data_IF_368929152604
#
_entry.id   IF_368929152604
#
_cell.length_a   1.000
_cell.length_b   1.000
_cell.length_c   1.000
_cell.angle_alpha   90.00
_cell.angle_beta   90.00
_cell.angle_gamma   90.00
#
_symmetry.space_group_name_H-M   'P 1'
#
loop_
_entity.id
_entity.type
_entity.pdbx_description
1 polymer ?
#
# COMPACT_ATOMS: atom_id res chain seq x y z
N UNK A 1 82.78 9.75 3.27
CA UNK A 1 81.65 8.42 3.62
C UNK A 1 80.34 9.16 4.00
N UNK A 2 79.60 9.30 2.71
CA UNK A 2 78.28 9.60 3.18
C UNK A 2 76.92 8.44 3.45
N UNK A 3 76.60 7.94 4.27
CA UNK A 3 75.31 7.62 4.16
C UNK A 3 74.13 8.26 3.60
N UNK A 4 73.68 7.51 2.63
CA UNK A 4 72.37 7.77 2.32
C UNK A 4 70.90 7.07 2.89
N UNK A 5 70.29 8.36 3.40
CA UNK A 5 69.10 7.62 4.00
C UNK A 5 67.89 7.33 3.22
N UNK A 6 67.53 5.95 2.91
CA UNK A 6 66.09 5.93 1.84
C UNK A 6 64.88 5.69 3.26
N UNK A 7 64.26 7.04 2.49
CA UNK A 7 63.06 7.13 3.65
C UNK A 7 62.16 6.14 2.24
N UNK A 8 61.48 5.29 3.01
CA UNK A 8 61.04 5.12 2.52
C UNK A 8 59.25 5.41 2.84
N UNK A 9 58.46 5.67 1.41
CA UNK A 9 57.29 6.57 1.64
C UNK A 9 56.14 5.35 1.51
N UNK A 10 55.42 4.58 2.31
CA UNK A 10 54.43 3.75 2.54
C UNK A 10 53.38 4.75 2.34
N UNK A 11 52.90 4.67 0.58
CA UNK A 11 51.42 5.21 0.59
C UNK A 11 50.25 4.51 0.92
N UNK A 12 49.99 4.49 2.44
CA UNK A 12 48.45 3.82 2.45
C UNK A 12 47.45 4.48 1.94
N UNK A 13 47.08 3.51 0.42
CA UNK A 13 46.04 3.41 0.10
C UNK A 13 44.81 2.94 0.61
N UNK A 14 44.25 3.92 1.13
CA UNK A 14 42.72 3.72 1.82
C UNK A 14 41.47 3.33 0.97
N UNK A 15 41.37 1.80 0.23
CA UNK A 15 40.52 1.52 -0.37
C UNK A 15 39.05 1.85 0.49
N UNK A 16 38.72 3.06 -0.24
CA UNK A 16 37.08 2.67 0.30
C UNK A 16 36.44 1.75 -0.13
N UNK A 17 36.07 0.84 0.35
CA UNK A 17 35.37 0.16 -0.10
C UNK A 17 33.87 0.62 0.00
N UNK A 18 33.53 1.30 -1.43
CA UNK A 18 32.05 1.57 -1.26
C UNK A 18 31.21 0.25 -1.66
N UNK A 19 30.77 -0.57 -0.67
CA UNK A 19 29.63 -1.66 -0.37
C UNK A 19 28.16 -1.06 -1.36
N UNK A 20 28.38 -1.46 -2.43
CA UNK A 20 27.64 -1.29 -3.42
C UNK A 20 26.23 -2.04 -2.90
N UNK A 21 25.40 -1.32 -2.21
CA UNK A 21 24.32 -1.76 -1.70
C UNK A 21 23.10 -2.22 -2.88
N UNK A 22 22.98 -3.29 -3.40
CA UNK A 22 22.45 -3.92 -4.23
C UNK A 22 20.82 -3.46 -3.65
N UNK A 23 20.59 -2.56 -4.45
CA UNK A 23 18.83 -1.85 -4.49
C UNK A 23 17.90 -3.32 -4.94
N UNK A 24 17.31 -3.16 -3.96
CA UNK A 24 16.21 -4.55 -4.48
C UNK A 24 14.82 -3.83 -4.73
N UNK A 25 14.87 -4.47 -6.07
CA UNK A 25 13.59 -3.72 -6.97
C UNK A 25 12.27 -4.69 -7.70
N UNK A 26 13.00 -6.00 -7.26
CA UNK A 26 11.89 -6.92 -7.10
C UNK A 26 11.55 -7.77 -5.91
N UNK A 27 10.30 -8.06 -5.94
CA UNK A 27 9.61 -9.36 -4.65
C UNK A 27 8.40 -9.21 -3.89
N UNK A 28 8.19 -9.75 -3.40
CA UNK A 28 6.75 -10.07 -3.13
C UNK A 28 7.20 -10.35 -1.60
N UNK A 29 5.83 -9.09 -1.21
CA UNK A 29 5.24 -8.97 0.19
C UNK A 29 3.63 -9.56 0.93
N UNK A 30 3.55 -10.24 1.63
CA UNK A 30 2.85 -10.11 2.66
C UNK A 30 2.17 -9.38 3.58
N UNK A 31 1.17 -8.48 3.51
CA UNK A 31 0.30 -7.71 4.58
C UNK A 31 -1.02 -8.04 5.29
N UNK A 32 -0.80 -7.73 6.38
CA UNK A 32 -2.21 -7.72 7.10
C UNK A 32 -2.74 -6.49 7.33
N UNK A 33 -4.35 -6.91 6.90
CA UNK A 33 -4.83 -5.54 7.25
C UNK A 33 -5.84 -5.73 8.22
N UNK A 34 -5.95 -4.73 9.43
CA UNK A 34 -6.26 -5.14 10.76
C UNK A 34 -7.37 -4.33 10.42
N UNK A 35 -8.90 -4.25 9.88
CA UNK A 35 -9.58 -3.12 10.78
C UNK A 35 -10.76 -3.54 11.83
N UNK A 36 -10.49 -2.12 12.22
CA UNK A 36 -11.56 -2.23 13.60
C UNK A 36 -12.62 -2.17 13.42
N UNK A 37 -13.52 -3.16 13.30
CA UNK A 37 -15.11 -2.65 13.24
C UNK A 37 -15.91 -1.89 13.71
N UNK A 38 -15.92 -1.43 15.16
CA UNK A 38 -16.65 -0.80 15.98
C UNK A 38 -16.38 0.42 15.52
N UNK A 39 -15.23 1.08 15.16
CA UNK A 39 -15.02 2.17 14.59
C UNK A 39 -15.64 2.26 13.76
N UNK A 40 -15.29 1.44 12.13
CA UNK A 40 -15.84 1.55 10.92
C UNK A 40 -17.36 1.87 11.18
N UNK A 41 -18.13 0.98 11.79
CA UNK A 41 -19.93 1.28 12.72
C UNK A 41 -20.03 1.65 13.17
N UNK A 42 -19.21 2.58 13.75
CA UNK A 42 -19.73 3.98 15.41
C UNK A 42 -20.86 3.91 14.55
N UNK A 43 -21.38 4.87 14.02
CA UNK A 43 -22.40 5.38 13.23
C UNK A 43 -23.41 4.78 12.23
N UNK A 44 -23.50 3.55 12.48
CA UNK A 44 -24.32 2.38 12.08
C UNK A 44 -25.17 1.76 12.98
N UNK A 45 -25.59 1.97 14.06
CA UNK A 45 -26.45 1.51 15.06
C UNK A 45 -27.13 -0.04 15.30
N UNK A 46 -27.55 -0.30 13.78
CA UNK A 46 -28.12 -1.92 13.78
C UNK A 46 -27.09 -2.85 13.43
N UNK A 47 -25.77 -2.72 12.73
CA UNK A 47 -24.76 -3.30 12.68
C UNK A 47 -23.32 -3.07 13.89
N UNK A 48 -23.51 -2.04 14.40
CA UNK A 48 -22.93 -2.02 16.00
C UNK A 48 -22.96 -2.85 17.18
N UNK A 49 -24.77 -3.07 17.10
CA UNK A 49 -25.44 -3.56 18.13
C UNK A 49 -25.26 -4.95 18.03
N UNK A 50 -25.05 -5.55 16.36
CA UNK A 50 -24.95 -7.03 16.49
C UNK A 50 -23.53 -7.62 16.34
N UNK A 51 -22.76 -6.63 16.53
CA UNK A 51 -20.91 -6.91 16.39
C UNK A 51 -20.30 -7.73 18.00
N UNK A 52 -20.21 -8.81 18.04
CA UNK A 52 -19.55 -9.21 19.43
C UNK A 52 -17.82 -8.43 19.77
N UNK A 53 -17.68 -8.89 20.51
CA UNK A 53 -16.18 -8.75 21.48
C UNK A 53 -15.06 -8.80 20.51
N UNK A 54 -15.56 -10.44 19.84
CA UNK A 54 -14.58 -11.09 19.05
C UNK A 54 -14.76 -10.85 17.32
N UNK A 55 -15.33 -9.81 17.16
CA UNK A 55 -15.73 -9.30 16.07
C UNK A 55 -14.96 -7.46 15.57
N UNK A 56 -14.68 -7.61 16.86
CA UNK A 56 -14.10 -5.87 16.78
C UNK A 56 -12.93 -5.47 15.87
N UNK A 57 -12.35 -6.76 15.38
CA UNK A 57 -11.16 -6.68 14.46
C UNK A 57 -11.28 -7.85 13.44
N UNK A 58 -11.33 -7.26 12.13
CA UNK A 58 -11.24 -7.93 11.33
C UNK A 58 -10.10 -8.08 10.33
N UNK A 59 -9.34 -8.79 10.52
CA UNK A 59 -7.95 -9.42 9.92
C UNK A 59 -7.94 -10.17 8.09
N UNK A 60 -7.81 -9.35 7.34
CA UNK A 60 -7.57 -9.56 5.98
C UNK A 60 -6.50 -9.54 5.38
N UNK A 61 -6.24 -10.42 4.53
CA UNK A 61 -4.57 -11.02 3.88
C UNK A 61 -4.48 -10.09 2.57
N UNK A 62 -3.32 -9.98 1.96
CA UNK A 62 -3.01 -9.27 1.00
C UNK A 62 -1.42 -9.46 0.49
N UNK A 63 -1.50 -9.82 -0.99
CA UNK A 63 0.25 -9.99 -1.04
C UNK A 63 -0.17 -8.63 -2.42
N UNK A 64 1.62 -7.76 -1.98
CA UNK A 64 2.00 -6.95 -3.19
C UNK A 64 3.57 -7.76 -3.91
N UNK A 65 2.78 -7.62 -5.11
CA UNK A 65 4.11 -8.27 -6.02
C UNK A 65 4.73 -7.45 -7.17
N UNK A 66 6.30 -6.93 -6.78
CA UNK A 66 6.68 -5.87 -7.66
C UNK A 66 7.54 -5.94 -8.45
N UNK A 67 8.09 -5.56 -9.45
CA UNK A 67 9.34 -5.27 -10.23
C UNK A 67 9.51 -3.85 -10.07
N UNK A 68 11.15 -3.36 -10.70
CA UNK A 68 11.43 -2.12 -11.46
C UNK A 68 9.56 -1.33 -12.17
N UNK A 69 9.03 -1.85 -12.75
CA UNK A 69 8.40 -1.26 -13.65
C UNK A 69 6.72 -1.29 -12.67
N UNK A 70 6.57 -2.42 -12.55
CA UNK A 70 5.19 -2.95 -12.57
C UNK A 70 4.71 -3.42 -11.24
N UNK A 71 3.41 -3.23 -10.53
CA UNK A 71 3.30 -4.04 -9.34
C UNK A 71 1.48 -4.40 -9.04
N UNK A 72 1.03 -5.27 -8.30
CA UNK A 72 0.55 -5.85 -8.39
C UNK A 72 0.13 -6.33 -6.63
N UNK A 73 -0.83 -4.86 -5.97
CA UNK A 73 -1.49 -5.76 -4.87
C UNK A 73 -3.12 -6.06 -4.50
N UNK A 74 -3.57 -6.93 -3.85
CA UNK A 74 -4.13 -7.80 -4.25
C UNK A 74 -4.20 -8.81 -3.03
N UNK A 75 -6.12 -8.92 -2.64
CA UNK A 75 -6.23 -9.71 -1.80
C UNK A 75 -5.92 -11.18 -1.87
N UNK A 76 -5.26 -12.28 -0.69
CA UNK A 76 -4.66 -13.45 -0.82
C UNK A 76 -5.71 -14.35 -0.97
N UNK A 77 -5.94 -15.14 -1.84
CA UNK A 77 -6.72 -16.13 -2.70
C UNK A 77 -6.93 -17.05 -1.66
N UNK A 78 -8.30 -17.64 -0.69
CA UNK A 78 -8.33 -18.72 -0.12
C UNK A 78 -9.34 -18.88 -0.26
N UNK A 79 -9.76 -20.65 -0.05
CA UNK A 79 -10.94 -21.53 -0.34
C UNK A 79 -11.73 -21.18 1.08
N UNK A 80 -11.31 -20.85 2.18
CA UNK A 80 -11.75 -20.49 3.33
C UNK A 80 -12.79 -19.69 3.42
N UNK A 81 -14.27 -20.04 3.41
CA UNK A 81 -15.25 -18.93 3.79
C UNK A 81 -14.82 -18.15 5.14
N UNK A 82 -14.24 -16.80 4.46
CA UNK A 82 -14.39 -15.71 5.26
C UNK A 82 -15.65 -15.43 7.02
N UNK A 83 -15.62 -15.41 7.89
CA UNK A 83 -16.63 -14.58 8.48
C UNK A 83 -16.55 -12.85 8.15
N UNK A 84 -17.86 -12.90 7.91
CA UNK A 84 -17.88 -11.24 7.71
C UNK A 84 -17.22 -10.60 6.86
N UNK A 85 -17.17 -11.30 5.29
CA UNK A 85 -16.30 -11.20 4.42
C UNK A 85 -16.93 -9.47 4.23
N UNK A 86 -18.33 -9.25 4.07
CA UNK A 86 -18.73 -8.40 3.76
C UNK A 86 -18.28 -6.85 3.87
N UNK A 87 -18.11 -7.38 5.71
CA UNK A 87 -17.54 -5.83 6.71
C UNK A 87 -16.32 -5.06 5.94
N UNK A 88 -15.31 -5.46 5.24
CA UNK A 88 -14.34 -4.62 4.49
C UNK A 88 -14.40 -4.92 3.18
N UNK A 89 -13.94 -3.86 2.44
CA UNK A 89 -13.86 -4.21 0.95
C UNK A 89 -12.49 -4.80 0.82
N UNK A 90 -12.11 -5.67 -0.58
CA UNK A 90 -11.19 -6.13 -0.72
C UNK A 90 -11.14 -5.65 -2.40
N UNK A 91 -9.54 -4.49 -2.45
CA UNK A 91 -9.66 -3.94 -3.87
C UNK A 91 -8.34 -4.85 -4.34
N UNK A 92 -8.20 -4.81 -5.83
CA UNK A 92 -6.90 -5.25 -6.25
C UNK A 92 -6.46 -4.06 -6.82
N UNK A 93 -5.16 -3.95 -7.02
CA UNK A 93 -4.56 -2.98 -7.53
C UNK A 93 -3.02 -2.77 -8.46
N UNK A 94 -3.51 -2.20 -9.83
CA UNK A 94 -1.82 -2.71 -10.49
C UNK A 94 -1.71 -1.61 -11.08
N UNK A 95 -0.77 -1.48 -10.97
CA UNK A 95 0.42 -0.26 -11.31
C UNK A 95 1.36 -0.50 -12.59
N UNK A 96 1.43 0.22 -13.60
CA UNK A 96 2.35 0.41 -14.04
C UNK A 96 3.23 1.99 -14.08
N UNK A 97 4.20 1.78 -13.58
CA UNK A 97 5.39 3.19 -13.12
C UNK A 97 5.75 3.89 -14.45
N UNK A 98 6.09 3.18 -15.04
CA UNK A 98 6.38 3.28 -16.75
C UNK A 98 5.82 4.22 -17.40
N UNK A 99 4.46 3.36 -17.86
CA UNK A 99 3.74 4.31 -18.44
C UNK A 99 2.69 5.21 -17.47
N UNK A 100 2.51 5.50 -16.36
CA UNK A 100 2.26 6.25 -15.30
C UNK A 100 0.88 5.78 -14.93
N UNK A 101 0.46 4.07 -15.38
CA UNK A 101 -1.08 4.20 -15.10
C UNK A 101 -1.24 3.19 -14.28
N UNK A 102 -2.22 3.59 -13.49
CA UNK A 102 -3.31 2.26 -12.30
C UNK A 102 -4.26 2.22 -13.25
N UNK A 103 -4.78 0.31 -12.59
CA UNK A 103 -6.06 0.10 -12.64
C UNK A 103 -6.14 -0.49 -11.46
N UNK A 104 -7.58 0.11 -11.15
CA UNK A 104 -7.52 -0.61 -9.93
C UNK A 104 -9.17 -1.61 -9.94
N UNK A 105 -9.81 -2.73 -9.24
CA UNK A 105 -10.57 -3.21 -9.61
C UNK A 105 -11.03 -3.35 -7.83
N UNK A 106 -12.04 -3.07 -8.24
CA UNK A 106 -13.38 -2.48 -6.63
C UNK A 106 -14.58 -3.29 -7.09
N UNK A 107 -15.26 -3.92 -5.89
CA UNK A 107 -16.70 -4.22 -6.23
C UNK A 107 -17.21 -3.56 -5.07
N UNK A 108 -18.14 -2.72 -6.14
CA UNK A 108 -19.34 -2.36 -4.97
C UNK A 108 -20.64 -3.01 -5.24
N UNK A 109 -21.52 -3.20 -4.26
CA UNK A 109 -22.91 -3.75 -4.04
C UNK A 109 -22.95 -5.21 -4.51
N UNK A 110 -21.79 -5.24 -4.99
CA UNK A 110 -21.79 -6.71 -5.74
C UNK A 110 -20.71 -7.18 -6.71
N UNK A 111 -21.19 -6.05 -7.75
CA UNK A 111 -20.55 -5.80 -8.95
C UNK A 111 -19.36 -5.31 -9.09
N UNK A 112 -18.65 -5.59 -9.79
CA UNK A 112 -16.91 -5.25 -9.83
C UNK A 112 -16.67 -4.26 -11.23
N UNK A 113 -16.24 -3.26 -10.51
CA UNK A 113 -15.42 -2.00 -11.10
C UNK A 113 -13.90 -1.90 -11.80
N UNK A 114 -14.05 -1.63 -12.95
CA UNK A 114 -12.50 -1.69 -13.42
C UNK A 114 -12.20 -0.42 -13.81
N UNK A 115 -11.39 0.52 -12.18
CA UNK A 115 -10.86 2.22 -13.08
C UNK A 115 -9.91 2.21 -13.28
N UNK A 116 -9.84 2.80 -14.61
CA UNK A 116 -8.15 3.13 -14.86
C UNK A 116 -7.81 4.62 -14.69
N UNK A 117 -6.80 4.84 -14.23
CA UNK A 117 -6.35 6.63 -13.36
C UNK A 117 -5.15 6.66 -13.85
N UNK A 118 -4.34 7.50 -13.66
CA UNK A 118 -2.68 7.69 -13.40
C UNK A 118 -2.77 7.16 -11.93
N UNK A 119 -0.84 7.42 -11.91
CA UNK A 119 -0.54 7.06 -10.65
C UNK A 119 -0.61 8.05 -9.69
N UNK A 120 -1.51 7.96 -8.40
CA UNK A 120 -1.42 9.18 -8.17
C UNK A 120 -0.68 9.33 -6.70
N UNK A 121 0.38 10.01 -7.10
CA UNK A 121 2.06 10.44 -6.37
C UNK A 121 1.42 11.44 -5.13
N UNK A 122 1.54 10.61 -3.94
CA UNK A 122 0.93 11.49 -2.50
C UNK A 122 2.28 12.63 -2.17
N UNK A 123 1.73 13.97 -1.35
CA UNK A 123 2.47 14.47 -0.73
C UNK A 123 2.84 13.88 0.97
N UNK A 124 3.77 13.09 0.88
CA UNK A 124 3.89 13.19 2.34
C UNK A 124 4.79 13.78 3.23
N UNK A 125 4.89 14.13 4.14
CA UNK A 125 5.99 14.77 5.50
C UNK A 125 6.92 13.50 6.05
N UNK A 126 7.79 13.42 5.45
CA UNK A 126 8.59 12.31 6.15
C UNK A 126 9.10 12.78 7.35
N UNK A 127 9.44 11.71 8.74
CA UNK A 127 9.82 12.34 9.84
C UNK A 127 11.33 11.46 10.54
N UNK A 128 11.50 11.86 11.87
CA UNK A 128 12.78 11.07 11.88
C UNK A 128 12.32 10.02 12.78
N UNK A 129 10.91 9.84 12.95
CA UNK A 129 10.93 8.18 13.56
C UNK A 129 11.00 7.39 12.77
N UNK A 130 12.03 6.41 13.26
CA UNK A 130 12.31 5.30 12.50
C UNK A 130 11.39 3.79 13.73
N UNK A 131 11.25 2.71 12.59
CA UNK A 131 10.80 1.36 13.37
C UNK A 131 11.63 -0.05 12.43
N UNK A 132 11.85 -0.68 13.12
CA UNK A 132 12.11 -2.18 12.47
C UNK A 132 10.38 -2.97 11.98
N UNK A 133 10.66 -3.22 10.67
CA UNK A 133 9.47 -4.23 10.15
C UNK A 133 10.02 -4.97 9.07
N UNK A 134 9.54 -6.75 9.45
CA UNK A 134 10.23 -7.29 8.93
C UNK A 134 12.05 -7.82 8.71
N UNK A 135 12.56 -6.99 9.16
CA UNK A 135 14.25 -7.10 9.45
C UNK A 135 14.42 -5.24 9.23
N UNK A 136 14.13 -4.56 8.16
CA UNK A 136 14.04 -3.67 7.47
C UNK A 136 14.22 -2.57 8.46
N UNK A 137 14.57 -1.19 8.29
CA UNK A 137 14.25 0.38 9.18
C UNK A 137 13.96 0.81 8.25
N UNK A 138 12.22 0.82 8.85
CA UNK A 138 11.75 2.04 8.18
C UNK A 138 11.14 3.68 8.93
N UNK A 139 11.22 4.23 7.75
CA UNK A 139 10.76 5.66 8.91
C UNK A 139 9.45 6.17 8.45
N UNK A 140 9.07 7.18 9.62
CA UNK A 140 7.75 7.20 9.57
C UNK A 140 7.38 8.21 8.35
N UNK A 141 6.44 8.38 7.80
CA UNK A 141 6.10 9.53 6.73
C UNK A 141 4.50 9.65 7.36
N UNK A 142 3.76 11.27 7.17
CA UNK A 142 2.36 11.05 7.28
C UNK A 142 1.97 12.07 5.87
N UNK A 143 0.78 11.49 5.57
CA UNK A 143 0.15 12.47 4.52
C UNK A 143 -1.82 12.75 5.57
N UNK A 144 -1.89 14.26 4.78
CA UNK A 144 -2.83 14.35 5.17
C UNK A 144 -3.34 14.41 3.91
N UNK A 145 -5.16 13.17 3.84
CA UNK A 145 -5.43 12.90 3.20
C UNK A 145 -6.52 14.30 2.72
N UNK A 146 -6.80 14.61 3.96
CA UNK A 146 -8.02 15.61 4.13
C UNK A 146 -7.84 16.59 5.06
N UNK A 147 -8.63 17.38 5.77
CA UNK A 147 -8.79 18.40 7.00
C UNK A 147 -9.05 17.24 8.48
N UNK A 148 -9.62 16.01 8.19
CA UNK A 148 -10.09 15.11 9.09
C UNK A 148 -9.24 13.95 9.13
N UNK A 149 -8.72 13.81 7.81
CA UNK A 149 -8.17 12.40 7.70
C UNK A 149 -6.76 12.14 7.41
N UNK A 150 -5.83 11.83 8.21
CA UNK A 150 -4.19 11.24 8.28
C UNK A 150 -3.83 9.79 7.69
N UNK A 151 -2.98 9.61 7.48
CA UNK A 151 -2.49 8.48 7.21
C UNK A 151 -1.18 8.66 7.46
N UNK A 152 -0.76 7.43 8.32
CA UNK A 152 0.62 6.98 8.58
C UNK A 152 1.80 5.99 8.01
N UNK A 153 2.74 6.19 7.60
CA UNK A 153 3.19 5.13 6.81
C UNK A 153 4.81 5.23 7.24
N UNK A 154 4.98 3.85 7.19
CA UNK A 154 6.29 3.61 7.79
C UNK A 154 6.56 2.21 6.09
N UNK A 155 8.16 3.43 5.66
CA UNK A 155 8.49 3.00 4.61
C UNK A 155 10.05 2.85 4.54
N UNK A 156 10.58 1.30 3.34
CA UNK A 156 12.14 1.15 3.81
C UNK A 156 12.46 1.78 2.48
N UNK A 157 13.32 2.11 2.50
CA UNK A 157 14.28 2.91 1.55
C UNK A 157 15.27 1.81 0.71
N UNK A 158 15.55 0.85 1.16
CA UNK A 158 16.58 -0.39 0.82
C UNK A 158 15.55 -1.25 -0.32
N UNK A 159 14.32 -0.87 -0.15
CA UNK A 159 13.53 -1.38 -1.11
C UNK A 159 12.98 -0.39 -2.05
N UNK A 160 13.44 -0.46 -3.00
CA UNK A 160 13.54 1.18 -3.86
C UNK A 160 12.42 1.41 -4.60
N UNK A 161 11.52 0.62 -5.13
CA UNK A 161 10.19 0.54 -5.42
C UNK A 161 8.99 1.57 -4.70
N UNK A 162 8.77 3.09 -5.00
CA UNK A 162 7.81 3.90 -4.41
C UNK A 162 6.25 3.19 -4.90
N UNK A 163 5.98 2.20 -3.92
CA UNK A 163 4.87 1.51 -4.03
C UNK A 163 4.17 1.55 -2.61
N UNK A 164 3.31 1.00 -2.50
CA UNK A 164 2.55 0.46 -0.80
C UNK A 164 1.13 -0.34 -0.72
N UNK A 165 -0.02 -0.67 0.05
CA UNK A 165 -0.68 -1.32 0.08
C UNK A 165 -1.90 -0.14 -0.45
N UNK A 166 -3.01 -0.42 -1.10
CA UNK A 166 -4.21 0.64 -1.84
C UNK A 166 -3.71 1.09 -2.59
N UNK A 167 -2.43 1.35 -3.63
CA UNK A 167 -2.02 2.08 -4.93
C UNK A 167 -1.30 3.53 -4.30
N UNK A 168 -1.08 3.63 -2.88
CA UNK A 168 -0.23 4.44 -2.42
C UNK A 168 1.17 4.67 -2.43
N UNK A 169 1.33 5.57 -2.99
CA UNK A 169 3.15 5.99 -3.78
C UNK A 169 3.59 7.07 -3.52
N UNK A 170 4.81 7.56 -3.30
CA UNK A 170 5.61 9.11 -3.60
C UNK A 170 6.02 8.82 -2.65
N UNK A 171 6.77 8.09 -1.79
CA UNK A 171 7.52 8.11 -0.97
C UNK A 171 9.12 7.00 -1.53
N UNK A 172 10.25 7.52 -1.02
CA UNK A 172 11.10 6.77 -1.68
C UNK A 172 11.85 5.44 -0.77
N UNK A 173 10.74 4.66 -1.53
CA UNK A 173 10.73 3.45 -0.86
C UNK A 173 9.08 2.34 -0.80
N UNK A 174 9.10 1.40 -0.03
CA UNK A 174 8.27 0.59 -0.38
C UNK A 174 7.36 0.55 1.26
N UNK A 175 6.35 0.95 1.10
CA UNK A 175 5.90 1.20 2.93
C UNK A 175 5.32 -0.38 3.09
N UNK A 176 5.98 -0.72 3.91
CA UNK A 176 5.98 -1.43 4.97
C UNK A 176 4.85 -1.82 6.11
N UNK A 177 4.48 -0.70 5.73
CA UNK A 177 3.10 -0.46 7.54
C UNK A 177 2.69 0.92 7.32
N UNK A 178 1.09 0.57 7.12
CA UNK A 178 0.26 1.91 6.85
C UNK A 178 -0.79 1.81 8.34
N UNK A 179 -1.22 2.97 8.56
CA UNK A 179 -2.39 3.51 9.19
C UNK A 179 -3.26 4.38 9.56
N UNK A 180 -4.39 4.16 9.91
CA UNK A 180 -5.30 5.70 9.69
C UNK A 180 -4.96 6.64 11.04
N UNK A 181 -4.61 7.67 11.57
CA UNK A 181 -4.71 8.00 12.69
C UNK A 181 -5.42 7.70 13.57
N UNK A 182 -6.79 7.42 13.71
CA UNK A 182 -6.88 7.25 14.70
C UNK A 182 -7.12 5.21 14.51
N UNK A 183 -6.34 4.97 14.34
CA UNK A 183 -6.19 2.88 13.91
C UNK A 183 -7.30 2.33 13.66
N UNK A 184 -8.21 2.44 13.18
CA UNK A 184 -9.30 2.01 12.67
C UNK A 184 -8.78 1.04 11.61
N UNK A 185 -7.93 1.46 10.52
CA UNK A 185 -7.09 0.47 10.01
C UNK A 185 -5.87 0.67 9.66
N UNK A 186 -5.43 -0.66 9.95
CA UNK A 186 -4.12 -1.11 10.04
C UNK A 186 -3.27 -1.69 8.79
N UNK A 187 -2.28 -1.70 7.91
CA UNK A 187 -1.75 -2.33 7.44
C UNK A 187 -0.50 -2.80 7.72
N UNK A 188 0.13 -4.08 8.15
CA UNK A 188 1.59 -4.45 8.10
C UNK A 188 2.13 -5.61 7.57
N UNK A 189 3.53 -5.40 7.16
CA UNK A 189 3.80 -6.31 6.10
C UNK A 189 4.26 -7.81 7.33
N UNK A 190 4.08 -8.70 7.09
CA UNK A 190 4.26 -10.09 7.83
C UNK A 190 5.09 -10.25 6.97
N UNK A 191 5.84 -10.75 5.91
CA UNK A 191 6.84 -11.51 4.73
C UNK A 191 7.23 -10.30 4.03
N UNK A 192 8.73 -10.28 3.84
CA UNK A 192 9.37 -9.94 2.50
C UNK A 192 9.81 -10.74 1.71
N UNK A 193 9.51 -11.03 0.58
CA UNK A 193 10.58 -11.84 0.11
C UNK A 193 10.73 -11.21 -1.46
N UNK A 194 12.30 -11.22 -1.59
CA UNK A 194 13.37 -11.34 -2.43
C UNK A 194 13.53 -11.82 -3.84
N UNK A 195 12.66 -11.68 -4.76
CA UNK A 195 12.44 -12.54 -6.04
C UNK A 195 11.60 -12.02 -6.92
N UNK A 196 12.16 -12.58 -7.96
CA UNK A 196 11.80 -12.10 -9.37
C UNK A 196 10.26 -12.53 -9.65
N UNK A 197 8.85 -11.72 -9.39
CA UNK A 197 7.47 -12.35 -9.85
C UNK A 197 7.20 -12.97 -10.36
N UNK A 198 6.51 -13.76 -11.09
CA UNK A 198 6.39 -13.91 -12.45
C UNK A 198 5.27 -13.30 -13.28
N UNK A 199 5.62 -12.85 -14.39
CA UNK A 199 4.82 -11.20 -15.19
C UNK A 199 3.14 -11.71 -15.07
N UNK A 200 2.84 -12.89 -14.73
CA UNK A 200 1.43 -13.06 -14.88
C UNK A 200 0.76 -12.50 -13.57
N UNK A 201 1.26 -12.42 -12.41
CA UNK A 201 0.64 -11.99 -11.30
C UNK A 201 0.98 -10.26 -11.04
N UNK A 202 1.65 -9.84 -12.00
CA UNK A 202 2.06 -8.41 -11.90
C UNK A 202 0.70 -7.91 -13.35
N UNK A 203 0.20 -8.57 -14.26
CA UNK A 203 -0.35 -7.68 -14.92
C UNK A 203 -2.08 -8.42 -15.01
N UNK A 204 -3.04 -7.86 -15.31
CA UNK A 204 -4.00 -8.07 -15.20
C UNK A 204 -4.89 -9.03 -16.87
N UNK A 205 -5.70 -9.85 -16.28
CA UNK A 205 -5.81 -10.67 -17.69
C UNK A 205 -6.63 -9.50 -19.00
N UNK A 206 -6.40 -9.86 -19.94
CA UNK A 206 -7.16 -9.07 -21.00
C UNK A 206 -8.83 -9.28 -20.36
N UNK A 207 -9.70 -8.23 -20.32
CA UNK A 207 -11.02 -8.54 -20.43
C UNK A 207 -11.89 -7.38 -21.15
N UNK A 208 -12.88 -7.70 -21.61
CA UNK A 208 -14.13 -6.72 -22.05
C UNK A 208 -14.95 -5.99 -21.57
N UNK A 209 -14.96 -5.86 -20.38
CA UNK A 209 -15.34 -4.74 -19.52
C UNK A 209 -15.03 -3.57 -19.53
N UNK A 210 -16.29 -3.39 -18.97
CA UNK A 210 -15.79 -1.13 -19.53
C UNK A 210 -15.30 -1.00 -18.01
N UNK A 211 -14.02 0.15 -18.75
CA UNK A 211 -13.01 0.91 -17.96
C UNK A 211 -13.64 2.24 -17.70
N UNK A 212 -13.66 2.64 -16.37
CA UNK A 212 -14.18 3.69 -16.05
C UNK A 212 -13.12 4.72 -15.43
N UNK A 213 -13.02 6.11 -15.38
CA UNK A 213 -12.50 7.10 -14.71
C UNK A 213 -12.99 6.85 -13.58
N UNK A 214 -12.18 6.97 -12.06
CA UNK A 214 -12.51 6.79 -10.59
C UNK A 214 -13.41 8.21 -10.50
N UNK A 215 -13.17 9.35 -11.34
CA UNK A 215 -13.91 10.17 -10.77
C UNK A 215 -15.57 10.05 -11.98
N UNK A 216 -15.22 9.67 -13.06
CA UNK A 216 -16.50 8.97 -13.73
C UNK A 216 -17.68 8.13 -12.95
N UNK A 217 -17.28 7.52 -12.14
CA UNK A 217 -17.66 6.67 -11.82
C UNK A 217 -18.54 7.19 -10.47
N UNK A 218 -17.50 7.76 -9.72
CA UNK A 218 -17.69 8.39 -8.01
C UNK A 218 -18.83 9.71 -8.99
N UNK A 219 -18.68 10.38 -10.17
CA UNK A 219 -19.88 11.52 -10.13
C UNK A 219 -21.22 10.63 -10.28
N UNK A 220 -21.22 9.54 -11.16
CA UNK A 220 -22.41 8.68 -11.63
C UNK A 220 -23.19 7.77 -10.43
N UNK A 221 -22.23 7.78 -9.17
CA UNK A 221 -22.96 7.08 -7.84
C UNK A 221 -23.54 8.29 -7.33
N UNK A 222 -22.71 9.16 -7.17
CA UNK A 222 -23.21 10.77 -6.35
C UNK A 222 -24.34 11.12 -6.98
N UNK A 223 -24.56 10.94 -8.34
CA UNK A 223 -26.07 11.73 -9.14
C UNK A 223 -26.70 11.08 -8.24
N UNK A 224 -26.75 9.67 -8.17
CA UNK A 224 -27.90 8.32 -8.37
C UNK A 224 -28.16 8.48 -6.83
N UNK A 225 -27.43 8.59 -5.74
CA UNK A 225 -27.31 8.44 -4.33
C UNK A 225 -26.65 9.54 -3.34
N UNK A 226 -26.48 10.42 -3.92
CA UNK A 226 -25.16 11.12 -3.12
C UNK A 226 -26.01 12.29 -2.48
N UNK A 227 -27.56 12.25 -2.34
CA UNK A 227 -28.71 12.88 -1.48
C UNK A 227 -28.64 12.29 -0.21
N UNK A 228 -28.74 10.63 -0.16
CA UNK A 228 -28.60 10.19 0.87
C UNK A 228 -27.90 10.11 1.73
N UNK A 229 -27.69 9.93 3.00
CA UNK A 229 -26.74 9.84 4.86
C UNK A 229 -25.55 8.65 3.98
N UNK A 230 -26.23 7.32 4.01
CA UNK A 230 -25.77 6.59 2.92
C UNK A 230 -24.83 6.74 2.14
N UNK A 231 -25.62 6.81 1.19
CA UNK A 231 -25.00 6.87 -0.37
C UNK A 231 -23.64 7.75 -0.12
N UNK A 232 -23.60 8.88 0.91
CA UNK A 232 -22.76 10.33 1.03
C UNK A 232 -21.42 9.09 2.11
N UNK A 233 -22.01 8.23 2.89
CA UNK A 233 -20.83 7.14 3.66
C UNK A 233 -20.52 6.53 2.57
N UNK A 234 -20.98 5.70 1.63
CA UNK A 234 -20.38 4.60 0.80
C UNK A 234 -19.42 5.04 -0.27
N UNK A 235 -19.76 6.51 -0.83
CA UNK A 235 -18.93 7.55 -1.60
C UNK A 235 -17.52 7.52 -0.69
N UNK A 236 -17.49 8.35 0.46
CA UNK A 236 -16.43 8.31 1.56
C UNK A 236 -15.95 7.37 1.57
N UNK A 237 -16.36 6.12 2.22
CA UNK A 237 -15.68 4.51 2.32
C UNK A 237 -14.85 4.11 0.87
N UNK A 238 -15.57 4.27 -0.30
CA UNK A 238 -15.14 3.92 -1.66
C UNK A 238 -13.89 4.32 -2.78
N UNK A 239 -14.16 5.91 -2.18
CA UNK A 239 -13.26 6.84 -3.10
C UNK A 239 -12.65 7.72 -2.28
N UNK A 240 -12.45 7.93 -1.22
CA UNK A 240 -11.84 9.30 -0.35
C UNK A 240 -10.24 8.96 0.35
N UNK A 241 -10.43 7.67 0.80
CA UNK A 241 -8.92 7.02 1.35
C UNK A 241 -8.57 6.18 0.38
N UNK A 242 -9.54 5.08 0.20
CA UNK A 242 -8.64 3.89 -0.69
C UNK A 242 -9.33 3.81 -2.13
#
# INVERSE_FOLDING_TARGET
>A
MMKCNLLLCMCIFFFNVNTIQSQIKSGKIIYERKTNLYKKFKNNGDVKDWLKEEDKNKIDVFELYFNDSLSAFKPQETDLVEKMSWSTNKNSVYQNRQANKRLTIKTIWGERFLLQDSIRICKWKITENKRSICGYQCRKAILNVNDSTRLYAWFCSELEASIGPESLAGLPGVILGLATEDGGVIYFAKTVELSKPPLEVLLVKKTKEKMYQTSELKAQISKDFGKEKWGKMMLYNQFEIW
#
